data_IF_059976212295
#
_entry.id   IF_059976212295
#
_cell.length_a   1.000
_cell.length_b   1.000
_cell.length_c   1.000
_cell.angle_alpha   90.00
_cell.angle_beta   90.00
_cell.angle_gamma   90.00
#
_symmetry.space_group_name_H-M   'P 1'
#
loop_
_entity.id
_entity.type
_entity.pdbx_description
1 polymer ?
#
# COMPACT_ATOMS: atom_id res chain seq x y z
N UNK A 1 36.24 -10.13 40.36
CA UNK A 1 35.62 -9.64 39.45
C UNK A 1 35.37 -11.59 38.39
N UNK A 2 34.15 -11.48 38.63
CA UNK A 2 33.61 -13.02 38.34
C UNK A 2 32.79 -12.39 36.74
N UNK A 3 33.28 -13.58 35.85
CA UNK A 3 32.90 -13.50 34.27
C UNK A 3 31.84 -14.56 34.24
N UNK A 4 30.59 -14.16 34.11
CA UNK A 4 29.38 -15.13 34.46
C UNK A 4 29.63 -15.67 32.63
N UNK A 5 30.32 -17.01 32.36
CA UNK A 5 30.31 -17.24 31.17
C UNK A 5 28.42 -17.84 30.86
N UNK A 6 27.83 -17.07 30.22
CA UNK A 6 26.61 -17.98 29.80
C UNK A 6 26.71 -19.20 28.21
N UNK A 7 26.69 -20.38 29.31
CA UNK A 7 26.56 -21.51 28.10
C UNK A 7 25.54 -21.38 26.54
N UNK A 8 26.08 -21.60 25.59
CA UNK A 8 25.55 -21.68 24.00
C UNK A 8 24.59 -22.39 23.77
N UNK A 9 24.04 -23.19 25.16
CA UNK A 9 22.93 -23.89 25.22
C UNK A 9 21.11 -23.74 25.38
N UNK A 10 21.03 -22.37 25.53
CA UNK A 10 19.77 -21.50 25.73
C UNK A 10 19.42 -21.13 24.60
N UNK A 11 19.81 -21.09 22.77
CA UNK A 11 19.48 -21.05 21.68
C UNK A 11 18.88 -21.48 21.34
N UNK A 12 17.66 -22.66 21.70
CA UNK A 12 16.95 -23.46 21.77
C UNK A 12 15.51 -22.91 21.24
N UNK A 13 14.95 -21.86 21.16
CA UNK A 13 14.06 -21.54 21.14
C UNK A 13 13.72 -20.75 19.85
N UNK A 14 13.03 -20.84 19.31
CA UNK A 14 12.20 -20.46 18.05
C UNK A 14 11.35 -19.60 18.55
N UNK A 15 11.71 -18.50 19.01
CA UNK A 15 10.69 -17.73 19.33
C UNK A 15 10.00 -17.30 18.37
N UNK A 16 8.56 -17.38 17.99
CA UNK A 16 7.58 -17.14 17.18
C UNK A 16 8.39 -15.39 16.67
N UNK A 17 8.16 -15.41 15.85
CA UNK A 17 8.67 -14.31 15.02
C UNK A 17 7.56 -13.36 15.18
N UNK A 18 7.18 -12.27 16.44
CA UNK A 18 6.22 -11.76 16.00
C UNK A 18 6.33 -10.86 15.45
N UNK A 19 5.79 -10.67 14.15
CA UNK A 19 5.85 -9.73 12.55
C UNK A 19 5.24 -8.55 13.36
N UNK A 20 6.01 -7.59 13.89
CA UNK A 20 5.47 -6.00 14.72
C UNK A 20 4.51 -5.62 13.77
N UNK A 21 2.89 -5.11 14.05
CA UNK A 21 2.33 -4.60 13.15
C UNK A 21 2.36 -3.98 12.68
N UNK A 22 4.04 -3.13 12.77
CA UNK A 22 4.94 -1.99 11.58
C UNK A 22 5.37 -3.01 10.86
N UNK A 23 5.94 -4.09 10.84
CA UNK A 23 6.55 -4.61 9.96
C UNK A 23 6.34 -4.69 8.27
N UNK A 24 4.90 -4.75 8.08
CA UNK A 24 4.17 -4.97 6.89
C UNK A 24 3.19 -3.03 7.01
N UNK A 25 3.93 -2.54 6.43
CA UNK A 25 3.00 -1.43 6.24
C UNK A 25 1.73 -1.47 5.43
N UNK A 26 0.47 -2.18 5.89
CA UNK A 26 -0.83 -1.72 5.42
C UNK A 26 -1.38 -0.40 5.76
N UNK A 27 -1.53 0.20 4.30
CA UNK A 27 -2.17 1.56 4.33
C UNK A 27 -3.16 1.16 4.70
N UNK A 28 -4.24 2.05 5.70
CA UNK A 28 -5.52 1.56 5.92
C UNK A 28 -6.36 1.40 4.48
N UNK A 29 -7.58 1.65 4.20
CA UNK A 29 -8.60 1.97 2.77
C UNK A 29 -8.64 3.33 2.50
N UNK A 30 -8.36 3.92 3.54
CA UNK A 30 -8.37 5.37 3.42
C UNK A 30 -7.61 5.89 2.76
N UNK A 31 -6.31 5.75 3.77
CA UNK A 31 -5.14 5.91 2.91
C UNK A 31 -4.64 5.42 1.77
N UNK A 32 -5.48 4.57 1.46
CA UNK A 32 -5.26 3.65 0.07
C UNK A 32 -5.99 4.60 -1.26
N UNK A 33 -7.17 5.12 -0.66
CA UNK A 33 -8.19 5.52 -1.50
C UNK A 33 -7.53 7.13 -1.67
N UNK A 34 -7.05 7.70 -0.47
CA UNK A 34 -6.70 8.82 -0.78
C UNK A 34 -5.17 8.81 -1.81
N UNK A 35 -4.28 7.72 -1.91
CA UNK A 35 -3.49 7.75 -2.29
C UNK A 35 -4.02 7.22 -4.19
N UNK A 36 -5.10 6.83 -4.53
CA UNK A 36 -5.68 6.74 -5.46
C UNK A 36 -6.16 7.79 -5.82
N UNK A 37 -6.94 8.80 -5.18
CA UNK A 37 -7.49 10.21 -5.76
C UNK A 37 -6.39 11.08 -6.21
N UNK A 38 -5.20 10.80 -6.04
CA UNK A 38 -4.33 11.78 -6.14
C UNK A 38 -3.79 11.52 -7.05
N UNK A 39 -3.27 10.13 -7.48
CA UNK A 39 -3.34 9.77 -9.00
C UNK A 39 -3.62 10.19 -9.97
N UNK A 40 -4.99 9.89 -9.34
CA UNK A 40 -6.22 9.96 -10.58
C UNK A 40 -5.90 11.57 -11.16
N UNK A 41 -5.77 12.12 -9.76
CA UNK A 41 -5.98 13.96 -10.68
C UNK A 41 -4.50 14.42 -11.13
N UNK A 42 -3.57 13.59 -11.09
CA UNK A 42 -1.83 13.93 -11.69
C UNK A 42 -1.97 13.40 -13.12
N UNK A 43 -3.03 12.29 -13.27
CA UNK A 43 -3.44 11.55 -14.55
C UNK A 43 -4.03 12.23 -15.59
N UNK A 44 -5.37 12.59 -14.63
CA UNK A 44 -6.73 13.72 -15.36
C UNK A 44 -5.43 14.74 -16.05
N UNK A 45 -5.02 15.12 -14.99
CA UNK A 45 -3.53 16.79 -15.79
C UNK A 45 -2.89 16.40 -16.34
N UNK A 46 -2.03 15.36 -16.65
CA UNK A 46 -1.18 14.73 -17.64
C UNK A 46 -2.01 14.53 -19.08
N UNK A 47 -3.12 14.04 -19.16
CA UNK A 47 -4.30 13.22 -20.00
C UNK A 47 -4.11 14.80 -20.78
N UNK A 48 -4.83 15.77 -19.96
CA UNK A 48 -5.43 17.13 -20.37
C UNK A 48 -4.20 18.40 -21.26
N UNK A 49 -2.44 17.57 -20.84
CA UNK A 49 -1.53 18.01 -21.98
C UNK A 49 -1.30 17.39 -23.11
N UNK A 50 -1.90 16.38 -23.51
CA UNK A 50 -1.46 15.78 -24.33
C UNK A 50 -2.35 16.00 -25.49
N UNK A 51 -2.29 15.76 -27.01
CA UNK A 51 -3.16 16.25 -27.91
C UNK A 51 -4.27 14.53 -28.19
N UNK A 52 -5.77 14.90 -28.20
CA UNK A 52 -6.12 13.85 -28.49
C UNK A 52 -5.92 12.73 -29.71
N UNK A 53 -6.40 11.56 -29.18
CA UNK A 53 -6.26 10.61 -30.35
C UNK A 53 -4.76 10.20 -30.97
N UNK A 54 -3.76 10.85 -29.90
CA UNK A 54 -2.31 10.48 -29.87
C UNK A 54 -2.47 9.21 -29.15
N UNK A 55 -1.19 7.97 -29.05
CA UNK A 55 -1.21 6.76 -28.59
C UNK A 55 -1.04 6.97 -26.86
N UNK A 56 0.15 8.24 -26.74
CA UNK A 56 0.14 8.86 -25.32
C UNK A 56 -1.55 8.83 -24.28
N UNK A 57 -2.34 9.30 -25.12
CA UNK A 57 -4.06 10.03 -24.75
C UNK A 57 -4.44 8.27 -24.59
N UNK A 58 -4.10 7.47 -25.62
CA UNK A 58 -4.88 6.09 -25.00
C UNK A 58 -4.12 5.46 -23.97
N UNK A 59 -2.92 5.36 -24.03
CA UNK A 59 -2.05 5.03 -22.90
C UNK A 59 -2.72 5.65 -21.23
N UNK A 60 -3.04 6.95 -21.04
CA UNK A 60 -3.17 7.56 -20.22
C UNK A 60 -4.62 6.88 -19.60
N UNK A 61 -5.47 6.97 -21.11
CA UNK A 61 -6.70 6.84 -20.39
C UNK A 61 -7.21 5.40 -19.77
N UNK A 62 -6.38 4.77 -20.84
CA UNK A 62 -6.48 3.21 -19.62
C UNK A 62 -5.92 2.86 -18.29
N UNK A 63 -4.48 4.20 -18.07
CA UNK A 63 -4.12 3.77 -16.70
C UNK A 63 -5.63 4.42 -15.59
N UNK A 64 -5.95 5.78 -16.48
CA UNK A 64 -7.11 6.42 -15.50
C UNK A 64 -8.02 5.29 -15.16
N UNK A 65 -8.37 4.40 -16.46
CA UNK A 65 -9.38 3.57 -16.19
C UNK A 65 -9.05 2.38 -15.14
N UNK A 66 -7.93 2.19 -14.80
CA UNK A 66 -7.29 1.40 -14.01
C UNK A 66 -7.56 1.67 -12.63
N UNK A 67 -6.98 3.12 -11.96
CA UNK A 67 -6.90 3.58 -11.01
C UNK A 67 -8.59 3.89 -10.46
N UNK A 68 -8.99 4.16 -11.70
CA UNK A 68 -11.10 4.35 -10.86
C UNK A 68 -11.57 3.26 -10.72
N UNK A 69 -11.12 1.63 -11.53
CA UNK A 69 -11.42 0.66 -10.96
C UNK A 69 -10.97 0.69 -9.46
N UNK A 70 -9.74 -0.04 -9.47
CA UNK A 70 -8.98 0.19 -8.09
C UNK A 70 -9.55 1.06 -7.24
N UNK A 71 -9.87 2.20 -7.42
CA UNK A 71 -10.37 2.98 -6.31
C UNK A 71 -12.12 2.77 -5.86
N UNK A 72 -13.05 2.21 -6.97
CA UNK A 72 -13.65 1.77 -6.89
C UNK A 72 -13.75 0.63 -5.63
N UNK A 73 -13.08 -0.56 -6.29
CA UNK A 73 -12.98 -1.78 -5.22
C UNK A 73 -12.52 -1.15 -3.93
N UNK A 74 -11.61 -0.39 -3.40
CA UNK A 74 -11.01 -0.06 -2.35
C UNK A 74 -12.65 0.50 -1.51
N UNK A 75 -12.81 1.45 -2.26
CA UNK A 75 -14.19 2.01 -1.71
C UNK A 75 -15.50 0.99 -1.50
N UNK A 76 -15.29 -0.32 -1.96
CA UNK A 76 -16.40 -1.54 -1.69
C UNK A 76 -16.19 -2.19 -0.81
N UNK A 77 -14.93 -1.97 0.33
CA UNK A 77 -14.29 -2.72 1.04
C UNK A 77 -15.29 -2.42 2.23
N UNK A 78 -15.54 -3.32 2.92
CA UNK A 78 -16.47 -3.19 4.43
C UNK A 78 -15.64 -2.26 5.59
N UNK A 79 -16.44 -1.01 5.78
CA UNK A 79 -15.55 -0.74 7.24
C UNK A 79 -15.40 -1.54 8.16
N UNK A 80 -13.83 -2.24 8.39
CA UNK A 80 -13.52 -2.77 9.05
C UNK A 80 -13.76 -2.44 10.05
N UNK A 81 -13.90 -2.76 11.68
CA UNK A 81 -14.38 -2.03 13.08
C UNK A 81 -13.12 -1.85 13.23
N UNK A 82 -12.09 -0.64 12.93
CA UNK A 82 -11.54 -0.06 14.20
C UNK A 82 -11.22 -0.42 15.48
N UNK A 83 -10.24 -1.44 15.12
CA UNK A 83 -9.45 -2.08 16.66
C UNK A 83 -8.70 -1.23 17.43
N UNK A 84 -10.15 -0.87 18.38
CA UNK A 84 -10.11 0.03 19.60
C UNK A 84 -9.10 -0.54 20.81
#
# INVERSE_FOLDING_TARGET
>A
MRVFHIPDRLIGSRQPQISSPWSEGHASPEDRALGLELELIELERRRGEVADGSPAAADLDAEIDEVRRDLVEVASLPDLPSVA
#
